data_IF_164798173975
#
_entry.id   IF_164798173975
#
_cell.length_a   1.000
_cell.length_b   1.000
_cell.length_c   1.000
_cell.angle_alpha   90.00
_cell.angle_beta   90.00
_cell.angle_gamma   90.00
#
_symmetry.space_group_name_H-M   'P 1'
#
loop_
_entity.id
_entity.type
_entity.pdbx_description
1 polymer ?
#
# COMPACT_ATOMS: atom_id res chain seq x y z
N UNK A 1 8.30 6.82 -32.53
CA UNK A 1 8.40 6.00 -31.23
C UNK A 1 7.10 5.42 -30.87
N UNK A 2 6.98 4.23 -30.51
CA UNK A 2 5.80 3.91 -29.72
C UNK A 2 5.47 4.51 -28.11
N UNK A 3 4.98 4.36 -27.95
CA UNK A 3 4.27 3.68 -26.30
C UNK A 3 3.24 3.37 -26.36
N UNK A 4 3.56 1.80 -25.49
CA UNK A 4 2.95 0.94 -25.00
C UNK A 4 1.78 0.90 -24.45
N UNK A 5 0.64 0.52 -24.68
CA UNK A 5 -0.33 0.57 -23.76
C UNK A 5 -0.42 -0.89 -23.02
N UNK A 6 -0.90 -0.82 -21.85
CA UNK A 6 -1.14 -2.25 -20.81
C UNK A 6 -2.73 -2.47 -20.36
N UNK A 7 -3.78 -2.80 -20.57
CA UNK A 7 -4.91 -2.94 -20.19
C UNK A 7 -4.58 -3.38 -18.42
N UNK A 8 -5.49 -3.69 -17.59
CA UNK A 8 -5.73 -4.58 -16.65
C UNK A 8 -5.09 -6.30 -16.73
N UNK A 9 -6.10 -6.57 -17.77
CA UNK A 9 -5.67 -8.16 -18.41
C UNK A 9 -3.91 -8.07 -18.63
N UNK A 10 -3.14 -6.86 -19.53
CA UNK A 10 -2.35 -7.84 -19.53
C UNK A 10 -1.13 -7.02 -18.73
N UNK A 11 -1.62 -6.36 -17.59
CA UNK A 11 -0.68 -5.92 -16.10
C UNK A 11 -0.92 -7.49 -15.56
N UNK A 12 -2.26 -7.63 -14.96
CA UNK A 12 -2.31 -8.87 -13.98
C UNK A 12 -1.75 -10.26 -15.01
N UNK A 13 -1.27 -10.56 -16.76
CA UNK A 13 -1.23 -11.53 -16.81
C UNK A 13 0.62 -11.49 -16.58
N UNK A 14 1.21 -10.14 -16.78
CA UNK A 14 2.68 -9.82 -16.91
C UNK A 14 3.54 -10.01 -15.49
N UNK A 15 2.65 -9.57 -14.57
CA UNK A 15 3.36 -9.31 -13.19
C UNK A 15 3.68 -10.46 -12.41
N UNK A 16 4.47 -10.91 -12.05
CA UNK A 16 5.21 -11.70 -11.32
C UNK A 16 5.30 -11.24 -9.96
N UNK A 17 4.69 -12.00 -9.03
CA UNK A 17 4.75 -11.27 -7.63
C UNK A 17 6.10 -11.05 -6.58
N UNK A 18 6.98 -12.34 -7.00
CA UNK A 18 8.29 -12.28 -6.15
C UNK A 18 8.66 -11.45 -7.03
N UNK A 19 8.97 -11.34 -8.04
CA UNK A 19 10.03 -10.04 -8.83
C UNK A 19 9.37 -9.20 -8.61
N UNK A 20 7.76 -8.42 -8.15
CA UNK A 20 7.61 -7.43 -7.39
C UNK A 20 7.79 -7.09 -6.27
N UNK A 21 8.02 -7.99 -5.48
CA UNK A 21 8.87 -7.75 -3.90
C UNK A 21 10.27 -7.37 -3.98
N UNK A 22 10.83 -8.36 -5.23
CA UNK A 22 12.13 -7.67 -4.85
C UNK A 22 12.22 -6.75 -5.73
N UNK A 23 11.84 -5.94 -6.50
CA UNK A 23 11.80 -4.49 -6.62
C UNK A 23 11.40 -3.73 -5.81
N UNK A 24 9.97 -4.03 -5.17
CA UNK A 24 9.68 -3.17 -3.68
C UNK A 24 10.73 -2.90 -2.95
N UNK A 25 11.63 -4.31 -2.24
CA UNK A 25 12.22 -4.24 -1.32
C UNK A 25 13.50 -3.18 -1.94
N UNK A 26 14.23 -3.54 -3.15
CA UNK A 26 15.34 -2.70 -3.79
C UNK A 26 14.68 -0.78 -3.99
N UNK A 27 13.45 -0.85 -4.39
CA UNK A 27 13.45 0.78 -4.26
C UNK A 27 13.25 1.50 -2.81
N UNK A 28 13.05 0.48 -2.16
CA UNK A 28 12.84 1.27 -0.44
C UNK A 28 14.54 1.41 0.34
N UNK A 29 15.44 0.11 -0.28
CA UNK A 29 16.50 0.76 0.00
C UNK A 29 17.57 1.87 -0.99
N UNK A 30 17.02 1.57 -1.67
CA UNK A 30 17.34 3.05 -2.79
C UNK A 30 16.91 4.40 -2.65
N UNK A 31 15.50 3.98 -1.77
CA UNK A 31 15.12 5.58 -1.13
C UNK A 31 15.95 5.93 0.05
N UNK A 32 16.69 4.93 0.91
CA UNK A 32 17.26 5.39 2.23
C UNK A 32 18.60 5.62 1.59
N UNK A 33 18.75 5.46 0.60
CA UNK A 33 20.07 5.58 -0.17
C UNK A 33 20.09 7.08 -0.45
N UNK A 34 18.83 7.45 -0.99
CA UNK A 34 18.80 8.83 -1.68
C UNK A 34 19.00 8.89 -3.10
N UNK A 35 18.55 7.77 -3.37
CA UNK A 35 18.57 7.64 -5.23
C UNK A 35 17.22 7.44 -5.76
N UNK A 36 16.54 7.59 -4.89
CA UNK A 36 15.20 7.90 -5.73
C UNK A 36 14.41 9.07 -5.23
N UNK A 37 14.07 9.67 -6.50
CA UNK A 37 12.82 11.28 -5.88
C UNK A 37 11.91 10.87 -5.87
N UNK A 38 10.84 10.81 -4.98
CA UNK A 38 9.77 10.79 -4.85
C UNK A 38 8.75 11.85 -4.38
N UNK A 39 8.57 12.86 -4.52
CA UNK A 39 7.74 14.43 -3.95
C UNK A 39 6.78 13.82 -3.29
N UNK A 40 6.43 15.13 -2.26
CA UNK A 40 4.92 14.80 -2.12
C UNK A 40 3.48 14.61 -2.87
N UNK A 41 2.68 14.04 -2.61
CA UNK A 41 1.69 13.56 -3.33
C UNK A 41 1.19 14.80 -3.62
N UNK A 42 0.60 15.55 -5.09
CA UNK A 42 -0.23 16.41 -5.29
C UNK A 42 -1.74 15.91 -5.48
N UNK A 43 -2.54 16.53 -4.48
CA UNK A 43 -4.07 16.22 -4.43
C UNK A 43 -4.62 17.57 -4.85
N UNK A 44 -6.02 16.99 -5.79
CA UNK A 44 -6.60 18.61 -5.75
C UNK A 44 -8.75 17.25 -5.59
N UNK A 45 -9.01 18.19 -4.72
CA UNK A 45 -10.25 18.18 -4.63
C UNK A 45 -11.26 19.03 -5.32
N UNK A 46 -12.09 18.54 -6.31
CA UNK A 46 -13.55 18.82 -6.90
C UNK A 46 -14.64 19.00 -5.96
N UNK A 47 -15.55 20.17 -6.09
CA UNK A 47 -16.85 20.10 -5.83
C UNK A 47 -16.93 20.42 -4.06
N UNK A 48 -15.32 20.47 -3.40
CA UNK A 48 -15.77 20.50 -2.02
C UNK A 48 -16.68 21.68 -1.45
N UNK A 49 -17.64 21.53 -0.45
CA UNK A 49 -18.56 21.86 0.08
C UNK A 49 -19.32 22.68 -0.86
N UNK A 50 -19.34 22.12 -1.94
CA UNK A 50 -20.91 22.88 -2.99
C UNK A 50 -20.07 23.76 -3.93
N UNK A 51 -18.74 23.64 -4.12
CA UNK A 51 -18.16 25.27 -4.86
C UNK A 51 -17.48 24.09 -6.41
N UNK A 52 -16.91 25.31 -6.77
CA UNK A 52 -16.63 24.43 -8.41
C UNK A 52 -15.96 23.46 -8.26
N UNK A 53 -15.40 22.49 -9.33
CA UNK A 53 -16.88 22.14 -10.44
C UNK A 53 -17.94 21.27 -9.77
N UNK A 54 -18.96 21.70 -10.52
CA UNK A 54 -20.22 20.88 -9.57
C UNK A 54 -19.54 19.50 -9.91
N UNK A 55 -19.04 18.33 -8.46
CA UNK A 55 -18.24 17.14 -9.15
C UNK A 55 -17.75 16.98 -8.07
N UNK A 56 -18.00 15.86 -7.21
CA UNK A 56 -17.88 15.07 -5.91
C UNK A 56 -16.09 14.47 -6.04
N UNK A 57 -14.90 14.55 -5.94
CA UNK A 57 -14.00 14.00 -6.87
C UNK A 57 -12.86 13.97 -6.15
N UNK A 58 -11.93 13.49 -6.09
CA UNK A 58 -10.99 13.73 -5.33
C UNK A 58 -9.14 12.97 -6.30
N UNK A 59 -8.37 13.68 -6.78
CA UNK A 59 -7.20 13.47 -7.63
C UNK A 59 -6.26 12.91 -7.20
N UNK A 60 -5.31 12.42 -7.30
CA UNK A 60 -4.04 12.45 -6.74
C UNK A 60 -2.85 11.97 -7.18
N UNK A 61 -2.11 12.96 -7.67
CA UNK A 61 -0.84 12.45 -8.34
C UNK A 61 0.10 12.41 -7.82
N UNK A 62 1.20 10.98 -8.70
CA UNK A 62 2.20 10.57 -7.42
C UNK A 62 3.31 10.14 -8.34
N UNK A 63 3.88 11.57 -8.81
CA UNK A 63 5.35 11.44 -9.49
C UNK A 63 6.73 10.93 -8.62
N UNK A 64 7.25 10.05 -9.34
CA UNK A 64 8.69 9.55 -8.96
C UNK A 64 9.72 9.34 -10.08
N UNK A 65 11.33 9.93 -9.54
CA UNK A 65 12.33 9.12 -10.34
C UNK A 65 12.94 8.09 -9.70
N UNK A 66 13.02 7.06 -10.54
CA UNK A 66 14.18 5.88 -9.95
C UNK A 66 15.35 5.50 -10.70
N UNK A 67 16.18 6.29 -10.30
CA UNK A 67 17.60 6.15 -10.39
C UNK A 67 18.04 4.45 -11.20
N UNK A 68 18.02 3.47 -9.91
CA UNK A 68 18.40 2.81 -10.68
C UNK A 68 17.73 1.93 -11.67
N UNK A 69 16.59 2.06 -12.48
CA UNK A 69 15.91 1.77 -13.54
C UNK A 69 15.93 2.54 -14.71
N UNK A 70 16.54 4.12 -14.44
CA UNK A 70 16.29 5.12 -15.39
C UNK A 70 15.26 5.60 -15.74
N UNK A 71 14.00 5.49 -14.71
CA UNK A 71 12.68 6.31 -15.33
C UNK A 71 12.15 6.84 -14.21
N UNK A 72 11.18 7.93 -14.76
CA UNK A 72 10.63 8.77 -14.38
C UNK A 72 9.61 8.33 -14.73
N UNK A 73 8.44 8.62 -14.06
CA UNK A 73 6.96 8.14 -14.14
C UNK A 73 5.76 9.10 -13.01
N UNK A 74 4.71 8.66 -13.24
CA UNK A 74 3.88 9.26 -12.45
C UNK A 74 2.48 8.14 -12.60
N UNK A 75 2.08 8.17 -10.99
CA UNK A 75 0.43 7.33 -10.81
C UNK A 75 -0.43 8.30 -10.31
N UNK A 76 -1.60 8.61 -11.73
CA UNK A 76 -2.19 9.69 -11.67
C UNK A 76 -3.93 8.39 -11.26
N UNK A 77 -4.20 9.30 -10.20
CA UNK A 77 -5.55 8.42 -9.48
C UNK A 77 -6.61 9.63 -9.42
N UNK A 78 -7.76 9.31 -10.17
CA UNK A 78 -9.25 9.65 -9.96
C UNK A 78 -10.07 8.83 -8.68
N UNK A 79 -10.68 9.25 -8.07
CA UNK A 79 -12.04 9.16 -7.47
C UNK A 79 -12.98 9.77 -7.45
N UNK A 80 -14.43 9.14 -7.92
CA UNK A 80 -15.67 10.09 -8.24
C UNK A 80 -16.64 9.66 -7.33
N UNK A 81 -17.61 10.33 -6.14
CA UNK A 81 -18.44 9.98 -5.38
C UNK A 81 -20.04 10.38 -5.89
N UNK A 82 -21.09 9.15 -5.80
CA UNK A 82 -22.18 10.45 -6.17
C UNK A 82 -22.80 9.87 -6.93
N UNK A 83 -22.20 9.43 -8.00
CA UNK A 83 -22.48 9.32 -9.61
C UNK A 83 -22.85 7.97 -10.31
N UNK A 84 -23.60 7.50 -10.91
CA UNK A 84 -23.72 6.52 -11.32
C UNK A 84 -21.96 6.40 -12.48
N UNK A 85 -20.93 5.81 -11.41
CA UNK A 85 -20.08 5.79 -12.34
C UNK A 85 -19.54 4.10 -12.63
N UNK A 86 -19.36 3.76 -13.35
CA UNK A 86 -18.76 1.93 -13.92
C UNK A 86 -17.65 1.66 -12.98
N UNK A 87 -17.01 2.44 -12.34
CA UNK A 87 -15.43 2.67 -11.07
C UNK A 87 -15.77 3.82 -10.67
N UNK A 88 -15.59 3.95 -9.22
CA UNK A 88 -15.49 4.86 -8.27
C UNK A 88 -14.26 5.30 -8.32
N UNK A 89 -12.98 4.28 -8.71
CA UNK A 89 -11.63 5.13 -8.54
C UNK A 89 -11.09 4.65 -10.15
N UNK A 90 -10.13 5.13 -10.40
CA UNK A 90 -10.05 4.91 -12.20
C UNK A 90 -8.63 5.58 -11.74
N UNK A 91 -7.10 4.40 -12.20
CA UNK A 91 -5.74 5.06 -12.26
C UNK A 91 -4.79 4.94 -13.44
N UNK A 92 -4.01 5.42 -13.76
CA UNK A 92 -2.98 5.22 -14.72
C UNK A 92 -1.54 5.56 -14.41
N UNK A 93 -0.60 4.63 -14.97
CA UNK A 93 1.03 5.12 -14.39
C UNK A 93 1.45 5.31 -16.18
N UNK A 94 2.25 6.37 -15.74
CA UNK A 94 2.72 6.91 -16.93
C UNK A 94 4.34 6.85 -16.59
N UNK A 95 5.27 6.42 -17.86
CA UNK A 95 6.75 5.76 -17.78
C UNK A 95 6.69 6.70 -18.39
N UNK A 96 8.20 7.29 -18.18
CA UNK A 96 9.11 8.38 -19.18
C UNK A 96 10.62 8.03 -18.96
N UNK A 97 11.37 7.22 -20.22
CA UNK A 97 12.35 6.45 -20.62
C UNK A 97 13.86 8.07 -20.18
N UNK A 98 14.40 8.03 -18.99
CA UNK A 98 15.36 9.57 -19.39
C UNK A 98 16.48 9.50 -20.81
N UNK A 99 17.39 8.31 -20.44
CA UNK A 99 17.64 7.76 -21.90
C UNK A 99 17.74 8.04 -22.75
N UNK A 100 16.04 7.52 -23.45
CA UNK A 100 15.42 7.57 -24.75
C UNK A 100 14.99 9.35 -24.90
N UNK A 101 14.54 9.74 -23.57
CA UNK A 101 14.48 11.20 -23.72
C UNK A 101 12.54 10.67 -24.22
N UNK A 102 11.99 9.97 -24.05
CA UNK A 102 10.78 9.56 -24.23
C UNK A 102 9.61 8.55 -23.33
N UNK A 103 8.35 8.86 -23.73
CA UNK A 103 6.98 8.44 -22.51
C UNK A 103 7.57 6.92 -23.53
N UNK A 104 7.50 5.63 -22.92
CA UNK A 104 7.50 4.25 -22.69
C UNK A 104 5.87 3.42 -22.98
N UNK A 105 5.41 3.56 -21.76
CA UNK A 105 3.99 2.89 -21.00
C UNK A 105 3.24 3.96 -20.54
N UNK A 106 2.13 3.77 -21.10
CA UNK A 106 0.35 3.71 -19.79
C UNK A 106 -0.05 2.73 -19.95
N UNK A 107 -0.07 2.10 -18.38
CA UNK A 107 -0.73 1.53 -18.21
C UNK A 107 -2.02 1.53 -17.30
N UNK A 108 -2.68 0.28 -16.69
CA UNK A 108 -3.80 0.31 -15.64
C UNK A 108 -3.51 0.23 -14.42
N UNK A 109 -3.60 1.23 -13.56
CA UNK A 109 -2.51 1.44 -12.25
C UNK A 109 -3.58 0.98 -10.79
N UNK A 110 -4.82 0.46 -11.23
CA UNK A 110 -5.54 0.23 -10.02
C UNK A 110 -4.93 -1.35 -9.74
N UNK A 111 -4.88 -2.36 -10.52
CA UNK A 111 -4.24 -2.83 -10.35
C UNK A 111 -2.87 -3.31 -9.76
N UNK A 112 -1.91 -2.57 -9.89
CA UNK A 112 -0.61 -2.42 -9.69
C UNK A 112 -0.82 -1.34 -8.67
N UNK A 113 -2.09 -0.66 -7.97
CA UNK A 113 -1.97 0.28 -6.39
C UNK A 113 -2.35 -1.00 -5.36
N UNK A 114 -2.83 -2.24 -6.15
CA UNK A 114 -3.38 -3.31 -5.25
C UNK A 114 -2.32 -3.77 -4.95
N UNK A 115 -1.75 -4.34 -5.92
CA UNK A 115 -0.60 -5.20 -5.79
C UNK A 115 0.74 -4.61 -4.64
N UNK A 116 1.09 -3.33 -5.29
CA UNK A 116 2.46 -3.03 -4.42
C UNK A 116 1.72 -2.43 -3.01
N UNK A 117 0.67 -1.94 -2.74
CA UNK A 117 -0.22 -1.99 -1.15
C UNK A 117 0.25 -3.28 -0.62
N UNK A 118 -0.39 -4.36 -0.99
CA UNK A 118 -0.32 -5.34 -0.43
C UNK A 118 1.36 -5.69 -0.39
N UNK A 119 2.06 -5.69 -1.33
CA UNK A 119 3.62 -5.61 -1.25
C UNK A 119 4.34 -5.00 -0.16
N UNK A 120 3.66 -3.89 0.49
CA UNK A 120 4.20 -3.14 1.31
C UNK A 120 3.95 -3.31 2.77
N UNK A 121 3.04 -4.45 3.15
CA UNK A 121 2.51 -5.35 3.72
C UNK A 121 3.28 -6.60 3.97
N UNK A 122 3.71 -7.15 3.16
CA UNK A 122 4.74 -8.27 2.87
C UNK A 122 5.92 -7.92 3.43
N UNK A 123 6.18 -6.62 2.81
CA UNK A 123 7.84 -5.91 3.24
C UNK A 123 7.61 -5.68 5.04
N UNK A 124 6.82 -5.20 5.57
CA UNK A 124 6.57 -5.21 6.95
C UNK A 124 6.55 -6.45 8.04
N UNK A 125 5.56 -7.70 7.13
CA UNK A 125 5.52 -8.81 7.86
C UNK A 125 6.45 -9.68 7.74
N UNK A 126 7.92 -9.13 6.90
CA UNK A 126 9.00 -10.04 6.51
C UNK A 126 10.10 -8.93 7.62
N UNK A 127 10.39 -7.86 7.66
CA UNK A 127 11.30 -7.15 8.19
C UNK A 127 10.82 -6.55 9.65
N UNK A 128 9.66 -6.85 9.47
CA UNK A 128 9.24 -5.62 11.07
C UNK A 128 8.71 -6.90 12.37
N UNK A 129 8.88 -8.05 11.79
CA UNK A 129 8.30 -9.10 13.14
C UNK A 129 9.54 -9.86 13.20
N UNK A 130 9.99 -10.27 14.50
CA UNK A 130 10.95 -11.20 15.35
C UNK A 130 10.46 -12.71 14.52
N UNK A 131 9.26 -13.37 14.43
CA UNK A 131 8.91 -14.42 14.19
C UNK A 131 7.98 -14.14 12.92
N UNK A 132 8.27 -15.65 11.68
CA UNK A 132 7.17 -14.90 10.75
C UNK A 132 6.11 -15.29 10.89
N UNK A 133 5.07 -14.51 11.17
CA UNK A 133 3.50 -14.06 11.86
C UNK A 133 3.04 -15.57 10.90
N UNK A 134 2.22 -16.61 11.63
CA UNK A 134 0.75 -17.45 11.06
C UNK A 134 -0.14 -17.02 10.70
N UNK A 135 -0.27 -16.07 11.72
CA UNK A 135 -2.07 -15.71 11.87
C UNK A 135 -1.90 -14.05 11.23
N UNK A 136 -2.49 -13.72 10.52
CA UNK A 136 -2.84 -12.08 10.10
C UNK A 136 -4.16 -11.57 10.08
N UNK A 137 -4.38 -10.61 11.27
CA UNK A 137 -6.04 -9.88 10.89
C UNK A 137 -6.07 -8.89 9.74
N UNK A 138 -6.98 -8.83 9.27
CA UNK A 138 -6.97 -7.91 8.81
C UNK A 138 -8.79 -7.11 8.37
N UNK A 139 -8.65 -5.94 9.20
CA UNK A 139 -9.73 -5.12 9.85
C UNK A 139 -10.02 -4.06 8.10
N UNK A 140 -11.23 -4.58 7.23
CA UNK A 140 -11.13 -3.85 6.19
C UNK A 140 -11.98 -5.32 5.40
N UNK A 141 -12.74 -5.06 4.31
CA UNK A 141 -13.09 -5.87 3.46
C UNK A 141 -13.29 -5.56 2.02
N UNK A 142 -12.81 -4.00 1.62
CA UNK A 142 -12.86 -3.40 0.89
C UNK A 142 -11.94 -3.87 -0.90
N UNK A 143 -11.60 -3.01 -1.46
CA UNK A 143 -10.79 -3.37 -2.89
C UNK A 143 -9.52 -4.18 -2.23
N UNK A 144 -8.80 -2.99 -1.49
CA UNK A 144 -7.25 -3.24 -1.28
C UNK A 144 -7.13 -4.58 -0.22
N UNK A 145 -8.09 -4.84 0.59
CA UNK A 145 -8.52 -6.58 1.38
C UNK A 145 -8.01 -8.00 0.68
N UNK A 146 -9.04 -7.77 -0.64
CA UNK A 146 -8.58 -8.65 -1.85
C UNK A 146 -6.98 -9.14 -1.98
N UNK A 147 -6.51 -7.78 -2.17
CA UNK A 147 -4.88 -7.74 -2.82
C UNK A 147 -4.42 -8.24 -1.40
N UNK A 148 -4.63 -7.72 0.09
CA UNK A 148 -3.77 -7.81 1.41
C UNK A 148 -3.95 -9.46 1.13
N UNK A 149 -4.89 -10.10 1.01
CA UNK A 149 -5.37 -11.65 1.21
C UNK A 149 -4.24 -12.41 0.31
N UNK A 150 -4.40 -12.09 -1.28
CA UNK A 150 -4.05 -13.10 -2.26
C UNK A 150 -2.35 -12.78 -2.05
N UNK A 151 -1.44 -11.70 -1.85
CA UNK A 151 -0.34 -11.51 -1.86
C UNK A 151 0.19 -11.89 -0.90
N UNK A 152 0.01 -11.57 0.33
CA UNK A 152 0.48 -12.01 1.18
C UNK A 152 0.58 -13.65 1.07
N UNK A 153 -0.71 -14.16 1.31
CA UNK A 153 -0.63 -15.46 1.07
C UNK A 153 -0.23 -16.66 0.46
N UNK A 154 0.54 -15.83 -1.04
CA UNK A 154 1.35 -16.14 -2.26
C UNK A 154 3.04 -15.79 -1.33
N UNK A 155 3.11 -14.89 -0.75
CA UNK A 155 4.76 -14.69 -0.45
C UNK A 155 4.77 -15.02 0.49
N UNK A 156 3.99 -15.43 2.22
CA UNK A 156 4.37 -16.04 3.21
C UNK A 156 3.51 -16.82 3.71
N UNK A 157 4.15 -17.66 4.23
CA UNK A 157 3.52 -19.05 4.94
C UNK A 157 2.08 -18.71 5.96
N UNK A 158 1.57 -18.47 5.68
CA UNK A 158 0.06 -18.28 7.02
C UNK A 158 -0.82 -18.84 6.52
N UNK A 159 -1.31 -19.46 8.23
CA UNK A 159 -2.19 -20.39 8.34
C UNK A 159 -3.34 -19.78 8.07
N UNK A 160 -3.48 -18.73 9.24
CA UNK A 160 -4.78 -18.57 9.34
C UNK A 160 -4.96 -16.81 8.76
N UNK A 161 -5.71 -16.27 8.42
CA UNK A 161 -6.12 -15.04 7.74
C UNK A 161 -7.56 -14.50 8.88
N UNK A 162 -7.21 -13.58 9.97
CA UNK A 162 -8.85 -13.48 10.48
C UNK A 162 -9.80 -12.16 9.47
N UNK A 163 -10.64 -12.15 9.21
CA UNK A 163 -11.39 -10.79 8.64
C UNK A 163 -12.03 -10.42 9.15
N UNK A 164 -12.27 -8.68 9.47
CA UNK A 164 -13.28 -8.55 10.15
C UNK A 164 -13.74 -7.32 8.76
N UNK A 165 -15.16 -6.58 8.86
CA UNK A 165 -15.60 -5.30 8.60
C UNK A 165 -16.71 -5.17 9.22
N UNK A 166 -17.02 -3.82 9.17
CA UNK A 166 -18.35 -3.27 10.12
C UNK A 166 -19.34 -4.11 9.23
N UNK A 167 -19.28 -3.96 7.78
CA UNK A 167 -20.43 -5.02 6.97
C UNK A 167 -20.03 -6.12 6.97
N UNK A 168 -20.74 -7.13 8.02
CA UNK A 168 -19.85 -8.77 8.32
C UNK A 168 -20.18 -9.43 6.36
N UNK A 169 -21.45 -8.75 5.77
CA UNK A 169 -21.74 -9.51 4.60
C UNK A 169 -21.30 -9.33 3.63
N UNK A 170 -20.19 -7.86 3.45
CA UNK A 170 -18.85 -7.56 2.73
C UNK A 170 -17.76 -8.65 2.93
N UNK A 171 -17.42 -8.82 4.29
CA UNK A 171 -16.29 -9.34 4.78
C UNK A 171 -16.53 -10.98 4.42
N UNK A 172 -17.91 -11.61 4.53
CA UNK A 172 -18.38 -12.87 4.41
C UNK A 172 -17.61 -13.00 2.02
N UNK A 173 -18.84 -12.10 1.46
CA UNK A 173 -18.55 -12.65 0.40
C UNK A 173 -16.86 -12.15 -0.18
N UNK A 174 -15.91 -11.31 0.46
CA UNK A 174 -15.08 -11.15 0.08
C UNK A 174 -13.83 -12.52 0.44
N UNK A 175 -14.14 -12.98 1.87
CA UNK A 175 -13.95 -14.26 2.23
C UNK A 175 -14.47 -15.40 1.12
N UNK A 176 -15.60 -15.43 0.67
CA UNK A 176 -16.48 -16.63 -0.39
C UNK A 176 -15.35 -16.41 -1.65
N UNK A 177 -15.17 -15.09 -1.66
CA UNK A 177 -13.98 -14.71 -3.54
C UNK A 177 -12.93 -15.24 -3.37
N UNK A 178 -12.47 -15.32 -2.29
CA UNK A 178 -10.62 -15.22 -2.11
C UNK A 178 -10.21 -16.83 -1.78
N UNK A 179 -11.29 -17.55 -0.67
CA UNK A 179 -11.31 -19.21 -0.48
C UNK A 179 -10.27 -19.70 -1.27
N UNK A 180 -11.02 -20.11 -2.88
CA UNK A 180 -10.43 -21.17 -3.77
C UNK A 180 -9.31 -20.54 -4.40
N UNK A 181 -8.59 -19.14 -4.07
CA UNK A 181 -7.56 -19.15 -4.64
C UNK A 181 -6.59 -18.74 -3.29
N UNK A 182 -6.72 -19.50 -1.91
CA UNK A 182 -5.97 -19.27 -0.94
C UNK A 182 -5.15 -20.83 -0.27
N UNK A 183 -3.87 -20.73 0.16
CA UNK A 183 -3.59 -21.99 0.88
C UNK A 183 -4.08 -22.07 2.02
N UNK A 184 -3.88 -20.32 2.74
CA UNK A 184 -4.02 -20.03 3.84
C UNK A 184 -6.03 -20.56 4.35
N UNK A 185 -6.78 -20.71 5.40
CA UNK A 185 -7.84 -20.73 6.18
C UNK A 185 -7.75 -19.56 6.31
N UNK A 186 -9.64 -18.87 5.78
CA UNK A 186 -9.96 -17.55 6.14
C UNK A 186 -11.21 -17.47 7.55
N UNK A 187 -10.86 -16.91 8.38
CA UNK A 187 -11.76 -16.93 9.31
C UNK A 187 -12.67 -15.32 9.47
N UNK A 188 -14.22 -15.20 9.43
CA UNK A 188 -14.15 -13.97 9.17
C UNK A 188 -14.92 -13.65 10.99
N UNK A 189 -14.56 -13.16 11.38
CA UNK A 189 -15.17 -12.56 12.77
C UNK A 189 -16.29 -11.76 13.16
N UNK A 190 -16.32 -11.45 13.90
CA UNK A 190 -17.61 -10.75 14.90
C UNK A 190 -17.62 -9.64 15.02
N UNK A 191 -16.15 -9.23 15.35
CA UNK A 191 -15.29 -8.13 15.94
C UNK A 191 -13.98 -8.08 15.95
N UNK A 192 -13.83 -6.79 15.46
CA UNK A 192 -12.19 -6.34 15.17
C UNK A 192 -11.07 -6.67 16.32
N UNK A 193 -11.80 -6.78 17.90
CA UNK A 193 -11.49 -7.38 19.22
C UNK A 193 -10.77 -8.57 18.75
N UNK A 194 -11.35 -9.28 17.80
CA UNK A 194 -11.11 -11.14 17.57
C UNK A 194 -9.98 -11.06 16.54
N UNK A 195 -9.99 -10.26 15.79
CA UNK A 195 -8.75 -10.11 14.70
C UNK A 195 -7.68 -9.31 14.98
N UNK A 196 -7.65 -8.94 16.57
CA UNK A 196 -6.32 -8.35 16.96
C UNK A 196 -5.70 -9.63 18.22
N UNK A 197 -6.22 -10.56 17.95
CA UNK A 197 -5.82 -11.86 18.52
C UNK A 197 -4.79 -13.12 17.57
N UNK A 198 -4.31 -11.70 16.30
CA UNK A 198 -3.55 -12.46 15.62
C UNK A 198 -1.50 -12.08 15.61
N UNK A 199 -1.06 -12.55 15.24
CA UNK A 199 0.16 -12.23 14.93
C UNK A 199 0.46 -10.80 14.62
N UNK A 200 -0.11 -10.57 13.88
CA UNK A 200 0.13 -9.21 13.37
C UNK A 200 -1.50 -8.82 12.56
N UNK A 201 -1.20 -7.50 12.63
CA UNK A 201 -2.58 -7.07 12.82
C UNK A 201 -2.56 -5.89 11.12
N UNK A 202 -3.31 -5.74 10.15
CA UNK A 202 -3.31 -4.93 8.67
C UNK A 202 -4.68 -4.36 8.84
N UNK A 203 -4.64 -2.96 8.64
CA UNK A 203 -5.76 -2.21 9.23
C UNK A 203 -5.92 -1.76 7.50
N UNK A 204 -6.64 -1.83 6.69
CA UNK A 204 -7.46 -1.56 5.49
C UNK A 204 -8.82 -0.99 5.41
N UNK A 205 -9.28 0.41 5.58
CA UNK A 205 -10.45 0.99 5.62
C UNK A 205 -10.17 2.19 5.29
N UNK A 206 -11.46 2.93 4.92
CA UNK A 206 -11.71 4.40 4.96
C UNK A 206 -11.94 5.01 6.30
N UNK A 207 -11.61 4.21 7.42
CA UNK A 207 -12.60 5.09 8.37
C UNK A 207 -11.67 6.01 8.97
N UNK A 208 -12.18 6.97 9.23
CA UNK A 208 -11.72 8.28 10.10
C UNK A 208 -11.98 8.02 11.46
N UNK A 209 -12.15 7.12 12.30
CA UNK A 209 -12.09 7.17 13.55
C UNK A 209 -11.65 5.76 14.06
N UNK A 210 -10.71 5.57 14.67
CA UNK A 210 -9.80 4.12 15.35
C UNK A 210 -11.08 2.80 14.77
N UNK A 211 -10.10 2.37 14.46
CA UNK A 211 -11.18 0.50 14.00
C UNK A 211 -10.66 -0.59 14.95
N UNK A 212 -9.43 -0.40 15.35
CA UNK A 212 -8.77 -0.96 16.96
C UNK A 212 -9.20 -0.31 18.12
N UNK A 213 -9.11 -0.96 18.82
CA UNK A 213 -8.71 -0.36 20.70
C UNK A 213 -7.47 -1.02 21.06
N UNK A 214 -6.50 -0.18 21.89
CA UNK A 214 -5.52 -0.22 22.46
C UNK A 214 -5.63 -1.49 23.47
N UNK A 215 -6.25 -1.42 24.17
CA UNK A 215 -6.49 -2.64 24.77
C UNK A 215 -6.57 -4.30 24.54
N UNK A 216 -6.85 -4.07 23.29
CA UNK A 216 -6.94 -5.29 22.21
C UNK A 216 -5.51 -5.97 21.61
N UNK A 217 -4.67 -4.72 21.25
CA UNK A 217 -3.30 -5.20 21.15
C UNK A 217 -2.40 -5.32 21.87
N UNK A 218 -2.60 -6.19 22.48
CA UNK A 218 -1.25 -7.05 23.68
C UNK A 218 -0.29 -8.35 22.93
N UNK A 219 -1.14 -8.97 21.87
CA UNK A 219 -0.57 -9.95 20.74
C UNK A 219 -0.06 -9.59 19.89
N UNK A 220 -0.25 -8.59 18.78
CA UNK A 220 0.08 -8.79 17.64
C UNK A 220 1.41 -7.82 18.20
N UNK A 221 2.87 -8.42 17.29
CA UNK A 221 4.30 -7.56 17.09
C UNK A 221 3.99 -6.74 16.18
N UNK A 222 3.11 -6.55 15.05
CA UNK A 222 3.27 -5.63 13.78
C UNK A 222 1.64 -5.22 14.04
N UNK A 223 1.73 -3.45 13.72
CA UNK A 223 0.41 -3.15 12.94
C UNK A 223 0.85 -2.26 11.77
N UNK A 224 0.00 -3.09 10.83
CA UNK A 224 0.46 -1.76 9.50
C UNK A 224 -0.57 -1.35 9.50
N UNK A 225 -1.26 -0.11 9.25
CA UNK A 225 -1.90 1.25 8.85
C UNK A 225 -1.77 1.89 7.68
N UNK A 226 -2.77 1.00 6.71
CA UNK A 226 -3.04 1.09 5.29
C UNK A 226 -3.94 2.62 5.07
N UNK A 227 -4.24 2.63 5.37
CA UNK A 227 -6.12 3.78 5.26
C UNK A 227 -5.42 5.20 5.36
N UNK A 228 -6.13 5.60 4.77
CA UNK A 228 -6.28 7.46 4.05
C UNK A 228 -6.24 8.28 5.57
N UNK A 229 -6.66 7.88 6.04
CA UNK A 229 -7.33 8.35 7.76
C UNK A 229 -6.70 7.56 8.85
N UNK A 230 -7.64 8.09 10.28
CA UNK A 230 -7.21 7.78 11.27
C UNK A 230 -7.87 6.46 11.83
N UNK A 231 -7.04 4.99 11.82
CA UNK A 231 -7.53 3.91 11.76
C UNK A 231 -6.90 3.35 13.00
N UNK A 232 -5.71 4.23 13.81
CA UNK A 232 -5.36 3.72 14.77
C UNK A 232 -5.48 4.63 16.08
N UNK A 233 -5.71 4.05 17.32
CA UNK A 233 -5.77 4.96 18.38
C UNK A 233 -4.34 5.76 18.84
N UNK A 234 -4.56 6.57 18.99
CA UNK A 234 -3.50 7.68 19.68
C UNK A 234 -2.56 7.21 20.68
N UNK A 235 -3.00 5.99 21.74
CA UNK A 235 -2.11 5.27 22.66
C UNK A 235 -1.61 3.95 21.80
N UNK A 236 -2.09 3.67 20.61
CA UNK A 236 -1.35 2.26 19.97
C UNK A 236 0.15 3.25 19.44
N UNK A 237 0.13 4.27 18.28
CA UNK A 237 0.94 5.03 17.94
C UNK A 237 2.21 5.64 18.74
N UNK A 238 1.27 6.33 20.01
CA UNK A 238 2.30 6.55 21.10
C UNK A 238 3.43 5.63 21.94
N UNK A 239 2.65 4.52 22.32
CA UNK A 239 2.81 3.13 22.78
C UNK A 239 3.83 2.29 21.59
N UNK A 240 3.75 2.24 20.50
CA UNK A 240 4.93 1.79 19.53
C UNK A 240 6.17 1.42 20.46
N UNK A 241 7.12 0.60 20.59
CA UNK A 241 8.24 0.66 20.56
C UNK A 241 9.00 0.60 19.24
N UNK A 242 8.20 0.60 17.89
CA UNK A 242 9.13 1.48 17.19
C UNK A 242 7.97 1.77 16.38
N UNK A 243 8.04 3.07 15.62
CA UNK A 243 7.22 3.52 14.60
C UNK A 243 7.82 4.07 13.87
N UNK A 244 7.46 2.72 12.68
CA UNK A 244 8.28 2.74 11.10
C UNK A 244 7.48 3.38 10.14
N UNK A 245 7.70 3.70 9.06
CA UNK A 245 7.44 4.56 7.60
C UNK A 245 7.90 4.39 6.22
N UNK A 246 6.96 4.57 5.38
CA UNK A 246 7.50 4.50 4.07
C UNK A 246 8.20 5.74 3.68
N UNK A 247 7.50 6.99 4.08
CA UNK A 247 7.82 8.35 3.56
C UNK A 247 7.55 9.37 5.17
N UNK A 248 8.76 9.33 5.88
CA UNK A 248 8.18 11.06 6.70
C UNK A 248 7.23 11.97 6.52
N UNK A 249 7.75 12.67 5.98
CA UNK A 249 7.08 14.03 5.85
C UNK A 249 5.40 13.66 5.44
N UNK A 250 5.25 12.69 4.34
CA UNK A 250 3.67 12.28 3.52
C UNK A 250 2.82 11.42 4.90
N UNK A 251 3.76 11.01 5.81
CA UNK A 251 3.16 9.89 6.56
C UNK A 251 2.31 11.19 7.77
N UNK A 252 3.51 12.31 8.16
CA UNK A 252 2.63 13.02 8.89
C UNK A 252 1.48 13.98 8.42
N UNK A 253 1.39 13.82 6.97
CA UNK A 253 0.18 14.66 6.31
C UNK A 253 -0.61 14.17 6.12
N UNK A 254 -0.90 12.38 6.32
CA UNK A 254 -2.02 11.69 5.65
C UNK A 254 -1.67 10.14 6.36
N UNK A 255 -2.97 9.54 6.63
CA UNK A 255 -3.15 8.08 7.32
C UNK A 255 -3.06 8.81 8.84
N UNK A 256 -2.53 7.50 9.91
CA UNK A 256 -3.11 7.27 10.89
C UNK A 256 -1.84 8.43 11.69
N UNK A 257 -1.16 8.62 10.88
CA UNK A 257 -0.38 9.87 12.07
C UNK A 257 -0.84 11.33 11.68
N UNK A 258 -1.24 11.40 10.86
CA UNK A 258 -1.76 13.28 10.49
C UNK A 258 -2.71 13.94 11.80
N UNK A 259 -3.49 13.29 11.79
CA UNK A 259 -4.32 13.75 13.12
C UNK A 259 -3.60 14.28 14.23
N UNK A 260 -2.75 13.49 14.75
CA UNK A 260 -1.31 13.57 15.85
C UNK A 260 -0.39 14.82 15.53
N UNK A 261 0.56 14.40 14.34
CA UNK A 261 1.07 15.54 13.45
C UNK A 261 0.68 17.09 13.56
N UNK A 262 -0.70 17.06 12.89
CA UNK A 262 -1.88 18.45 13.16
C UNK A 262 -1.57 19.10 14.67
N UNK A 263 -1.55 18.30 15.54
CA UNK A 263 -1.86 18.94 16.85
C UNK A 263 -0.59 19.28 17.09
N UNK A 264 0.23 19.26 16.60
CA UNK A 264 1.72 19.26 16.97
C UNK A 264 2.15 18.10 18.37
N UNK A 265 1.79 16.88 18.53
CA UNK A 265 1.62 16.13 19.25
C UNK A 265 2.72 14.92 18.53
N UNK A 266 3.33 15.27 17.65
CA UNK A 266 4.16 13.91 16.73
C UNK A 266 4.68 14.87 15.52
N UNK A 267 6.38 14.66 15.34
CA UNK A 267 7.06 15.05 14.79
C UNK A 267 7.82 14.16 13.72
N UNK A 268 8.57 14.68 13.00
CA UNK A 268 9.44 13.80 12.81
C UNK A 268 10.66 13.19 13.48
N UNK A 269 11.05 13.64 14.46
CA UNK A 269 12.07 12.93 15.77
C UNK A 269 11.68 11.99 16.44
N UNK A 270 10.13 12.44 16.32
CA UNK A 270 9.23 10.68 17.30
C UNK A 270 9.21 9.58 15.74
N UNK A 271 9.87 9.52 14.60
CA UNK A 271 9.89 8.15 13.62
C UNK A 271 11.14 7.28 14.29
N UNK A 272 11.16 6.57 14.33
CA UNK A 272 11.88 5.31 14.54
C UNK A 272 13.18 5.77 13.30
N UNK A 273 12.19 4.86 12.15
CA UNK A 273 12.83 4.81 10.80
C UNK A 273 12.10 4.62 9.61
N UNK A 274 12.84 4.89 8.47
CA UNK A 274 11.56 4.24 7.48
C UNK A 274 12.59 3.10 7.19
N UNK A 275 10.75 2.65 6.36
CA UNK A 275 11.05 1.07 6.19
C UNK A 275 11.96 0.64 5.16
N UNK A 276 12.45 1.96 4.55
CA UNK A 276 14.26 1.53 3.53
C UNK A 276 15.42 2.05 4.46
N UNK A 277 15.11 2.13 5.58
CA UNK A 277 16.45 1.67 6.57
C UNK A 277 16.43 0.81 6.97
N UNK A 278 15.07 0.25 7.14
CA UNK A 278 15.14 -1.20 7.42
C UNK A 278 15.26 -2.32 6.48
N UNK A 279 15.42 -2.41 5.70
CA UNK A 279 15.15 -3.33 3.93
C UNK A 279 16.96 -3.38 3.86
N UNK A 280 17.55 -2.01 4.01
CA UNK A 280 19.21 -1.41 3.81
C UNK A 280 20.05 -1.83 4.90
N UNK A 281 19.15 -1.99 6.34
CA UNK A 281 19.90 -2.64 7.05
C UNK A 281 20.80 -1.70 7.64
N UNK A 282 20.35 -0.30 7.63
CA UNK A 282 21.08 0.57 8.51
C UNK A 282 19.95 1.05 9.44
N UNK A 283 18.87 0.47 9.76
CA UNK A 283 17.76 0.49 11.04
C UNK A 283 17.91 -0.90 11.56
N UNK A 284 18.55 -1.60 12.60
CA UNK A 284 18.41 -2.84 12.69
C UNK A 284 17.24 -2.88 13.96
N UNK A 285 16.05 -3.78 13.22
CA UNK A 285 14.74 -3.86 13.92
C UNK A 285 14.99 -4.82 14.57
N UNK A 286 15.73 -5.14 15.82
CA UNK A 286 15.20 -6.05 16.91
C UNK A 286 13.89 -6.13 17.19
N UNK A 287 13.42 -6.86 16.87
CA UNK A 287 12.06 -6.77 17.40
C UNK A 287 11.77 -7.95 18.13
N UNK A 288 11.99 -7.81 19.75
CA UNK A 288 11.73 -8.95 20.85
C UNK A 288 10.54 -9.15 20.31
N UNK A 289 9.69 -10.21 20.74
CA UNK A 289 8.66 -10.90 21.18
C UNK A 289 7.88 -10.18 21.95
N UNK A 290 7.90 -9.63 22.98
CA UNK A 290 7.41 -8.38 23.62
C UNK A 290 7.10 -7.02 23.12
N UNK A 291 7.89 -6.08 22.30
CA UNK A 291 8.35 -5.51 21.47
C UNK A 291 6.62 -5.00 20.76
N UNK A 292 6.30 -4.02 20.26
CA UNK A 292 5.18 -3.56 19.53
C UNK A 292 5.59 -2.89 18.20
N UNK A 293 5.45 -2.89 16.92
CA UNK A 293 5.91 -1.93 15.73
C UNK A 293 4.59 -1.75 15.52
N UNK A 294 4.86 -0.25 15.10
CA UNK A 294 3.69 0.78 13.96
C UNK A 294 3.67 0.94 12.90
N UNK A 295 3.97 -0.19 11.55
CA UNK A 295 3.74 0.36 10.26
C UNK A 295 2.64 1.37 9.70
N UNK A 296 3.32 2.53 9.22
CA UNK A 296 2.41 3.16 8.51
C UNK A 296 3.29 3.64 6.87
N UNK A 297 2.60 2.70 6.17
CA UNK A 297 2.93 2.77 4.62
C UNK A 297 1.99 4.03 3.96
N UNK A 298 2.23 5.10 3.73
CA UNK A 298 0.96 6.17 3.14
C UNK A 298 1.48 5.31 1.58
N UNK A 299 2.47 4.61 0.82
CA UNK A 299 2.37 4.51 -0.40
C UNK A 299 2.85 5.12 -0.70
N UNK A 300 3.96 5.19 -1.77
CA UNK A 300 4.49 6.30 -2.81
C UNK A 300 4.82 6.01 -4.28
N UNK A 301 4.88 6.81 -5.09
CA UNK A 301 4.68 6.69 -6.30
C UNK A 301 6.14 6.14 -6.90
N UNK A 302 7.13 5.95 -6.46
CA UNK A 302 8.09 5.14 -6.75
C UNK A 302 7.79 3.75 -6.87
N UNK A 303 7.00 3.28 -5.93
CA UNK A 303 7.08 1.65 -6.00
C UNK A 303 5.85 1.48 -7.30
N UNK A 304 5.08 2.29 -7.76
CA UNK A 304 4.42 2.39 -9.13
C UNK A 304 4.97 2.30 -9.91
N UNK A 305 6.17 3.49 -10.35
CA UNK A 305 6.68 3.52 -11.75
C UNK A 305 7.92 2.50 -11.67
N UNK A 306 8.06 1.79 -10.49
CA UNK A 306 9.38 1.09 -10.39
C UNK A 306 9.08 -0.25 -10.92
N UNK A 307 7.50 -1.09 -10.23
CA UNK A 307 6.74 -2.47 -10.59
C UNK A 307 6.60 -1.87 -12.10
N UNK A 308 5.75 -0.89 -12.52
CA UNK A 308 5.65 -0.77 -13.91
C UNK A 308 6.52 -0.65 -14.99
N UNK A 309 7.86 -0.24 -14.39
CA UNK A 309 9.04 -0.64 -15.53
C UNK A 309 9.83 -1.80 -14.92
N UNK A 310 9.44 -2.21 -14.30
CA UNK A 310 9.66 -3.78 -14.34
C UNK A 310 9.12 -4.86 -15.24
N UNK A 311 7.70 -4.43 -14.85
CA UNK A 311 6.67 -5.11 -15.91
C UNK A 311 7.36 -4.81 -17.37
N UNK A 312 7.30 -3.88 -17.85
CA UNK A 312 7.30 -3.35 -19.25
C UNK A 312 8.36 -3.75 -19.78
N UNK A 313 10.03 -4.03 -18.82
CA UNK A 313 11.24 -4.98 -19.15
C UNK A 313 11.13 -6.32 -19.25
N UNK A 314 9.76 -6.87 -18.64
CA UNK A 314 9.59 -8.55 -18.36
C UNK A 314 9.70 -8.85 -20.28
N UNK A 315 9.89 -9.98 -20.16
CA UNK A 315 9.56 -11.12 -21.75
C UNK A 315 8.43 -11.68 -21.37
N UNK A 316 7.78 -11.86 -22.14
CA UNK A 316 6.67 -12.37 -22.34
C UNK A 316 4.84 -12.04 -22.23
N UNK A 317 3.92 -12.30 -22.83
CA UNK A 317 2.56 -11.78 -22.93
C UNK A 317 1.94 -11.52 -23.96
N UNK A 318 2.68 -11.85 -25.13
CA UNK A 318 1.69 -11.68 -26.49
C UNK A 318 2.11 -9.86 -26.74
N UNK A 319 1.44 -9.67 -27.96
CA UNK A 319 1.52 -8.49 -28.05
C UNK A 319 0.77 -7.40 -27.66
N UNK A 320 1.26 -6.14 -27.84
CA UNK A 320 0.62 -5.14 -26.82
C UNK A 320 0.69 -4.20 -27.91
N UNK A 321 -1.04 -3.30 -27.84
CA UNK A 321 -0.84 -2.12 -28.96
C UNK A 321 -0.22 -1.18 -28.50
N UNK A 322 0.63 -0.12 -29.60
CA UNK A 322 1.50 1.21 -29.50
C UNK A 322 0.73 1.86 -30.06
N UNK A 323 1.02 2.73 -29.74
CA UNK A 323 0.98 4.08 -29.84
C UNK A 323 1.70 5.30 -30.42
N UNK A 324 1.80 5.21 -31.62
CA UNK A 324 2.88 6.26 -31.70
C UNK A 324 2.54 8.31 -31.97
N UNK A 325 3.31 8.58 -31.10
CA UNK A 325 3.19 10.13 -30.65
C UNK A 325 3.65 10.87 -31.89
N UNK A 326 5.24 10.53 -32.66
CA UNK A 326 5.63 11.08 -33.47
C UNK A 326 5.79 10.24 -34.79
#
# INVERSE_FOLDING_TARGET
MGVTLYSRADVERRLDLDEALDVVERTYAESARGRVLNPSKLTMHLGDDGGWPDADAFSIDMPAYVDWLGVAGTKWAVATWGADTQSPISSLVLLFDLDRGAFTAVMEGMYLTGVRTALQSVVGLRRLTATAPRTVGVVGAGFQARFQLLVIDHLLDIETFRLYDVDGERARSLAAAVDPELDAATVVDDSAASVAESDAVVTVTDSKTPVLDEAWLDEPSLVVALGSYRELPDATIRGADHLVVDHPEQCLQRGALADLASRGELDADDLDATIGDVVDGEYEAPIGRDERVVFVPIGVGALDVAIAERLRRGEGGGALDEFAFV
#
